data_IF_913393325239
#
_entry.id   IF_913393325239
#
_cell.length_a   1.000
_cell.length_b   1.000
_cell.length_c   1.000
_cell.angle_alpha   90.00
_cell.angle_beta   90.00
_cell.angle_gamma   90.00
#
_symmetry.space_group_name_H-M   'P 1'
#
loop_
_entity.id
_entity.type
_entity.pdbx_description
1 polymer ?
#
# COMPACT_ATOMS: atom_id res chain seq x y z
N UNK A 1 44.42 23.49 16.51
CA UNK A 1 44.24 22.15 16.12
C UNK A 1 42.88 22.02 16.64
N UNK A 2 41.98 21.06 15.43
CA UNK A 2 40.56 20.83 15.65
C UNK A 2 40.79 19.14 15.96
N UNK A 3 39.75 18.75 16.81
CA UNK A 3 39.96 17.32 17.38
C UNK A 3 39.13 16.41 16.14
N UNK A 4 39.31 15.36 15.23
CA UNK A 4 38.78 14.61 14.25
C UNK A 4 36.95 14.40 14.94
N UNK A 5 36.48 14.88 13.83
CA UNK A 5 34.96 14.56 13.98
C UNK A 5 34.88 13.25 13.76
N UNK A 6 34.79 12.15 14.84
CA UNK A 6 34.79 10.74 14.67
C UNK A 6 33.61 10.18 14.35
N UNK A 7 31.83 10.74 15.08
CA UNK A 7 30.92 10.48 14.80
C UNK A 7 29.69 11.37 14.51
N UNK A 8 29.23 11.12 13.72
CA UNK A 8 27.48 11.93 13.36
C UNK A 8 26.45 11.03 14.16
N UNK A 9 25.77 11.13 14.98
CA UNK A 9 24.52 10.83 14.70
C UNK A 9 23.61 11.11 14.26
N UNK A 10 22.95 10.06 14.01
CA UNK A 10 21.83 10.27 13.09
C UNK A 10 20.08 10.50 14.25
N UNK A 11 19.15 11.18 13.52
CA UNK A 11 17.81 10.69 14.37
C UNK A 11 17.42 9.73 14.23
N UNK A 12 17.95 8.68 13.68
CA UNK A 12 17.64 7.06 13.66
C UNK A 12 18.16 6.16 14.16
N UNK A 13 19.14 6.48 15.25
CA UNK A 13 19.96 5.60 15.93
C UNK A 13 21.03 5.12 14.88
N UNK A 14 21.40 5.05 13.70
CA UNK A 14 22.48 4.60 12.98
C UNK A 14 23.65 5.82 12.96
N UNK A 15 24.71 5.11 13.29
CA UNK A 15 26.09 5.69 13.59
C UNK A 15 26.57 5.47 11.95
N UNK A 16 26.83 6.47 11.34
CA UNK A 16 27.75 6.43 9.67
C UNK A 16 28.93 6.01 10.11
N UNK A 17 30.07 5.78 10.28
CA UNK A 17 31.34 5.87 10.77
C UNK A 17 31.88 6.55 8.96
N UNK A 18 32.23 7.98 9.56
CA UNK A 18 33.40 8.57 8.68
C UNK A 18 34.57 8.48 8.77
N UNK A 19 35.33 7.68 9.39
CA UNK A 19 36.88 7.60 9.13
C UNK A 19 37.72 7.00 8.25
N UNK A 20 36.84 7.02 6.84
CA UNK A 20 37.42 6.33 5.47
C UNK A 20 37.62 7.40 5.00
N UNK A 21 36.92 8.47 4.72
CA UNK A 21 37.22 9.66 3.59
C UNK A 21 38.30 10.61 4.08
N UNK A 22 39.07 10.41 2.65
CA UNK A 22 40.16 10.50 2.50
C UNK A 22 40.26 12.47 2.14
N UNK A 23 38.92 13.16 2.36
CA UNK A 23 39.40 14.51 2.35
C UNK A 23 37.84 15.18 2.31
N UNK A 24 38.04 16.58 2.72
CA UNK A 24 36.49 17.07 3.24
C UNK A 24 35.41 16.95 2.16
N UNK A 25 35.87 17.31 0.88
CA UNK A 25 34.45 17.40 -0.27
C UNK A 25 34.25 15.62 -0.62
N UNK A 26 34.91 14.29 -0.97
CA UNK A 26 34.60 13.47 -0.32
C UNK A 26 33.73 13.22 0.84
N UNK A 27 33.96 13.58 1.92
CA UNK A 27 32.94 13.85 3.13
C UNK A 27 31.48 14.32 2.66
N UNK A 28 31.84 15.37 2.25
CA UNK A 28 30.18 16.41 2.03
C UNK A 28 29.58 15.35 1.11
N UNK A 29 30.17 15.04 -0.52
CA UNK A 29 29.48 13.84 -1.26
C UNK A 29 29.11 12.58 -0.40
N UNK A 30 29.89 11.72 0.30
CA UNK A 30 29.06 11.02 1.34
C UNK A 30 27.48 11.10 1.54
N UNK A 31 27.49 12.53 2.37
CA UNK A 31 26.34 12.77 3.25
C UNK A 31 25.19 13.47 2.20
N UNK A 32 25.65 13.91 1.19
CA UNK A 32 24.75 13.75 0.10
C UNK A 32 23.67 12.90 -0.31
N UNK A 33 24.64 11.66 -0.70
CA UNK A 33 24.48 10.72 -1.30
C UNK A 33 23.10 9.71 0.03
N UNK A 34 23.27 9.98 1.16
CA UNK A 34 22.50 9.23 2.34
C UNK A 34 21.53 10.26 2.30
N UNK A 35 20.91 11.25 1.52
CA UNK A 35 19.96 12.46 1.55
C UNK A 35 19.80 13.37 2.74
N UNK A 36 21.03 13.67 3.81
CA UNK A 36 20.99 14.64 4.62
C UNK A 36 21.56 15.90 4.40
N UNK A 37 20.49 16.62 3.87
CA UNK A 37 21.23 18.05 3.80
C UNK A 37 21.78 18.99 4.68
N UNK A 38 23.01 18.87 4.32
CA UNK A 38 23.98 19.56 5.54
C UNK A 38 23.66 21.39 5.67
N UNK A 39 23.43 22.41 6.43
CA UNK A 39 22.77 23.42 6.47
C UNK A 39 24.51 23.69 7.08
N UNK A 40 25.33 24.21 5.81
CA UNK A 40 26.41 24.95 6.37
C UNK A 40 26.25 25.90 7.26
N UNK A 41 26.59 25.80 8.36
CA UNK A 41 26.75 27.12 9.43
C UNK A 41 28.68 28.00 9.24
N UNK A 42 28.13 28.70 8.76
CA UNK A 42 29.46 30.31 8.36
C UNK A 42 29.32 30.44 10.09
N UNK A 43 30.32 30.07 11.14
CA UNK A 43 31.13 30.42 11.88
C UNK A 43 31.72 31.12 11.16
N UNK A 44 31.97 32.85 11.07
CA UNK A 44 33.34 34.04 11.42
C UNK A 44 33.46 33.78 12.88
N UNK A 45 34.81 33.24 13.21
CA UNK A 45 35.31 33.50 14.43
C UNK A 45 36.50 34.77 13.73
N UNK A 46 35.53 36.08 15.08
CA UNK A 46 36.23 37.01 15.32
C UNK A 46 36.43 37.44 16.32
N UNK A 47 37.28 36.90 17.13
CA UNK A 47 37.57 37.74 18.49
C UNK A 47 36.68 37.16 20.09
N UNK A 48 37.04 36.56 21.13
CA UNK A 48 36.94 36.23 22.12
C UNK A 48 35.80 36.95 22.92
N UNK A 49 34.69 36.43 22.35
CA UNK A 49 33.38 36.83 23.03
C UNK A 49 32.53 35.30 23.29
N UNK A 50 32.41 35.03 24.08
CA UNK A 50 31.25 33.47 24.14
C UNK A 50 30.11 34.50 24.02
N UNK A 51 29.30 33.93 23.34
CA UNK A 51 27.71 34.14 23.03
C UNK A 51 26.91 33.71 23.81
N UNK A 52 25.85 34.16 24.68
CA UNK A 52 25.07 33.66 25.88
C UNK A 52 24.16 32.18 25.21
N UNK A 53 24.39 31.33 26.04
CA UNK A 53 23.75 30.61 26.20
C UNK A 53 22.30 30.84 26.18
N UNK A 54 21.81 31.33 24.41
CA UNK A 54 20.01 31.25 24.20
C UNK A 54 19.55 29.76 24.52
N UNK A 55 19.23 29.38 25.45
CA UNK A 55 17.91 27.82 26.28
C UNK A 55 16.84 28.13 24.90
N UNK A 56 17.10 27.45 23.30
CA UNK A 56 16.05 27.43 22.96
C UNK A 56 14.44 26.69 23.73
N UNK A 57 13.39 27.53 23.79
CA UNK A 57 12.60 26.83 24.58
C UNK A 57 12.20 25.34 24.43
N UNK A 58 12.17 24.44 24.71
CA UNK A 58 12.23 23.03 24.33
C UNK A 58 10.91 22.81 23.67
N UNK A 59 10.28 23.56 23.53
CA UNK A 59 9.23 23.52 22.64
C UNK A 59 8.86 23.52 21.22
N UNK A 60 9.74 24.02 21.22
CA UNK A 60 10.19 24.31 19.22
C UNK A 60 11.56 22.98 18.53
N UNK A 61 11.88 22.55 19.73
CA UNK A 61 12.20 20.77 19.03
C UNK A 61 11.13 19.85 18.91
N UNK A 62 10.07 20.26 20.12
CA UNK A 62 8.94 19.38 20.17
C UNK A 62 8.01 19.41 18.66
N UNK A 63 7.84 20.46 18.78
CA UNK A 63 7.06 20.79 17.33
C UNK A 63 7.74 20.54 16.03
N UNK A 64 9.04 20.82 16.15
CA UNK A 64 9.93 19.79 14.96
C UNK A 64 9.54 18.82 15.01
N UNK A 65 9.24 17.42 16.07
CA UNK A 65 9.08 16.27 15.73
C UNK A 65 8.28 15.85 15.76
N UNK A 66 6.97 16.48 15.99
CA UNK A 66 5.50 16.51 16.38
C UNK A 66 4.97 16.63 14.39
N UNK A 67 6.13 17.10 13.39
CA UNK A 67 5.33 17.13 11.96
C UNK A 67 5.81 16.45 11.60
N UNK A 68 6.89 15.80 11.91
CA UNK A 68 7.53 14.43 11.13
C UNK A 68 7.35 13.03 11.37
N UNK A 69 6.44 13.01 12.46
CA UNK A 69 5.38 12.02 12.42
C UNK A 69 4.11 12.26 11.33
N UNK A 70 3.88 12.34 10.52
CA UNK A 70 2.79 12.64 9.27
C UNK A 70 2.81 11.06 8.76
N UNK A 71 2.16 10.46 9.66
CA UNK A 71 1.07 9.48 9.43
C UNK A 71 0.74 9.92 7.64
N UNK A 72 1.56 8.94 6.93
CA UNK A 72 1.87 8.94 5.06
C UNK A 72 -0.18 8.96 5.09
N UNK A 73 -0.45 9.85 4.39
CA UNK A 73 -2.12 9.99 3.54
C UNK A 73 -2.89 8.72 3.49
N UNK A 74 -3.37 7.96 4.42
CA UNK A 74 -3.92 6.81 3.59
C UNK A 74 -4.32 7.27 2.43
N UNK A 75 -3.74 6.72 1.46
CA UNK A 75 -4.38 6.93 -0.17
C UNK A 75 -5.33 5.71 -0.18
N UNK A 76 -6.22 6.99 -0.69
CA UNK A 76 -7.54 6.34 -1.56
C UNK A 76 -7.29 5.14 -2.54
N UNK A 77 -7.67 3.65 -2.19
CA UNK A 77 -7.19 3.21 -3.64
C UNK A 77 -7.52 3.58 -4.85
N UNK A 78 -8.53 4.15 -4.80
CA UNK A 78 -9.44 4.86 -6.15
C UNK A 78 -8.22 5.57 -7.22
N UNK A 79 -7.44 5.96 -6.32
CA UNK A 79 -6.02 7.21 -6.83
C UNK A 79 -5.21 6.39 -7.66
N UNK A 80 -5.33 5.11 -7.62
CA UNK A 80 -4.44 4.60 -8.42
C UNK A 80 -5.15 3.97 -9.57
N UNK A 81 -3.81 4.05 -11.13
CA UNK A 81 -4.45 3.40 -12.29
C UNK A 81 -4.27 2.45 -12.35
N UNK A 82 -5.38 1.73 -13.01
CA UNK A 82 -5.63 0.28 -13.10
C UNK A 82 -6.56 0.42 -14.35
N UNK A 83 -6.66 -0.43 -15.38
CA UNK A 83 -7.28 -0.49 -16.75
C UNK A 83 -8.42 -1.34 -16.28
N UNK A 84 -9.55 -1.66 -16.56
CA UNK A 84 -10.68 -2.62 -16.69
C UNK A 84 -9.78 -4.08 -17.74
N UNK A 85 -10.26 -5.13 -17.50
CA UNK A 85 -9.93 -6.34 -18.11
C UNK A 85 -10.04 -6.15 -19.78
N UNK A 86 -10.75 -5.18 -19.86
CA UNK A 86 -11.09 -4.95 -21.73
C UNK A 86 -9.84 -3.89 -22.26
N UNK A 87 -9.32 -3.29 -21.07
CA UNK A 87 -8.32 -1.95 -21.25
C UNK A 87 -9.55 -0.49 -21.49
N UNK A 88 -11.04 -0.17 -21.80
CA UNK A 88 -11.83 0.23 -21.99
C UNK A 88 -11.71 1.31 -20.38
N UNK A 89 -11.14 2.08 -19.87
CA UNK A 89 -11.38 2.94 -18.90
C UNK A 89 -10.48 1.83 -17.53
N UNK A 90 -11.64 3.24 -16.34
CA UNK A 90 -11.05 2.60 -14.94
C UNK A 90 -12.13 1.62 -14.26
N UNK A 91 -12.06 0.27 -13.67
CA UNK A 91 -12.63 -0.76 -12.63
C UNK A 91 -13.15 0.09 -12.01
N UNK A 92 -12.42 1.34 -11.27
CA UNK A 92 -12.84 2.30 -9.90
C UNK A 92 -14.26 3.04 -10.48
N UNK A 93 -14.28 3.06 -12.05
CA UNK A 93 -15.49 4.21 -11.89
C UNK A 93 -17.24 3.53 -11.73
N UNK A 94 -17.16 1.97 -11.76
CA UNK A 94 -18.23 1.21 -11.66
C UNK A 94 -18.23 1.02 -9.57
N UNK A 95 -16.83 1.27 -9.23
CA UNK A 95 -16.71 0.97 -7.28
C UNK A 95 -17.05 2.45 -6.85
N UNK A 96 -16.41 3.17 -7.36
CA UNK A 96 -16.09 4.63 -6.46
C UNK A 96 -17.81 5.00 -5.51
N UNK A 97 -17.51 5.06 -4.41
CA UNK A 97 -18.35 5.49 -3.38
C UNK A 97 -19.14 4.16 -2.95
N UNK A 98 -18.70 3.11 -3.40
CA UNK A 98 -19.29 1.98 -2.98
C UNK A 98 -18.56 0.91 -1.82
N UNK A 99 -18.87 0.48 -1.05
CA UNK A 99 -17.85 -0.68 -0.26
C UNK A 99 -17.59 -1.55 -1.05
N UNK A 100 -17.28 -2.50 -1.40
CA UNK A 100 -15.91 -3.11 -2.45
C UNK A 100 -15.40 -3.95 -1.62
N UNK A 101 -15.52 -5.11 -2.34
CA UNK A 101 -14.75 -6.35 -1.95
C UNK A 101 -13.82 -6.73 -3.02
N UNK A 102 -12.62 -6.03 -3.10
CA UNK A 102 -11.61 -6.53 -3.64
C UNK A 102 -11.01 -7.76 -3.99
N UNK A 103 -10.56 -8.29 -4.44
CA UNK A 103 -10.17 -9.64 -4.38
C UNK A 103 -9.11 -10.26 -5.66
N UNK A 104 -7.89 -10.62 -5.53
CA UNK A 104 -7.21 -10.90 -6.60
C UNK A 104 -7.46 -12.53 -7.23
N UNK A 105 -8.20 -12.65 -8.27
CA UNK A 105 -8.57 -13.64 -9.27
C UNK A 105 -7.68 -14.69 -9.41
N UNK A 106 -8.47 -15.93 -10.04
CA UNK A 106 -7.76 -17.00 -10.73
C UNK A 106 -8.83 -18.03 -11.38
N UNK A 107 -8.69 -18.34 -12.74
CA UNK A 107 -9.66 -19.28 -13.47
C UNK A 107 -9.47 -20.62 -13.04
N UNK A 108 -8.36 -20.94 -12.47
CA UNK A 108 -8.00 -22.27 -12.44
C UNK A 108 -7.67 -23.15 -11.32
N UNK A 109 -7.58 -22.35 -10.02
CA UNK A 109 -7.25 -22.52 -8.73
C UNK A 109 -8.47 -23.53 -7.98
N UNK A 110 -7.90 -24.15 -6.87
CA UNK A 110 -9.21 -25.15 -6.31
C UNK A 110 -10.28 -24.07 -5.76
N UNK A 111 -9.54 -22.68 -5.27
CA UNK A 111 -10.55 -21.42 -4.98
C UNK A 111 -11.60 -20.95 -5.88
N UNK A 112 -11.60 -21.12 -6.95
CA UNK A 112 -12.20 -20.68 -8.06
C UNK A 112 -13.58 -21.07 -7.96
N UNK A 113 -14.35 -22.05 -6.92
CA UNK A 113 -16.21 -21.82 -6.60
C UNK A 113 -15.95 -20.47 -6.01
N UNK A 114 -15.19 -19.90 -5.56
CA UNK A 114 -15.61 -18.66 -4.54
C UNK A 114 -16.28 -17.45 -5.32
N UNK A 115 -16.06 -17.52 -6.79
CA UNK A 115 -16.72 -16.55 -7.72
C UNK A 115 -18.23 -16.70 -7.51
N UNK A 116 -18.97 -17.91 -7.21
CA UNK A 116 -20.56 -17.92 -7.07
C UNK A 116 -20.75 -17.05 -5.84
N UNK A 117 -20.51 -17.39 -4.80
CA UNK A 117 -20.10 -16.28 -3.78
C UNK A 117 -20.21 -15.08 -3.73
N UNK A 118 -19.19 -14.67 -4.24
CA UNK A 118 -18.82 -13.17 -4.93
C UNK A 118 -19.87 -12.51 -5.55
N UNK A 119 -20.33 -13.08 -7.06
CA UNK A 119 -21.79 -13.00 -7.46
C UNK A 119 -22.64 -13.15 -6.88
N UNK A 120 -23.16 -13.72 -5.84
CA UNK A 120 -24.52 -13.57 -5.14
C UNK A 120 -24.34 -12.62 -4.17
N UNK A 121 -23.22 -12.08 -3.53
CA UNK A 121 -22.95 -10.71 -2.41
C UNK A 121 -23.30 -9.66 -3.80
N UNK A 122 -22.70 -9.48 -5.03
CA UNK A 122 -22.47 -8.21 -5.66
C UNK A 122 -23.99 -8.61 -6.16
N UNK A 123 -24.86 -9.44 -6.39
CA UNK A 123 -26.33 -9.43 -6.75
C UNK A 123 -27.29 -8.85 -5.51
N UNK A 124 -27.00 -9.04 -4.54
CA UNK A 124 -28.14 -9.08 -3.58
C UNK A 124 -27.49 -7.72 -2.78
N UNK A 125 -26.51 -7.28 -2.81
CA UNK A 125 -26.25 -6.29 -2.35
C UNK A 125 -25.90 -4.73 -3.08
N UNK A 126 -26.00 -4.88 -4.23
CA UNK A 126 -25.46 -3.77 -5.39
C UNK A 126 -26.48 -2.66 -5.14
N UNK A 127 -27.49 -2.88 -4.52
CA UNK A 127 -28.72 -1.84 -4.31
C UNK A 127 -28.12 -1.12 -2.98
N UNK A 128 -27.57 -1.67 -2.53
CA UNK A 128 -27.41 -0.91 -1.11
C UNK A 128 -25.72 -0.20 -1.15
N UNK A 129 -25.14 0.09 -2.31
CA UNK A 129 -23.89 0.51 -2.44
C UNK A 129 -23.04 -0.31 -2.40
N UNK A 130 -22.75 -1.26 -2.74
CA UNK A 130 -21.94 -2.60 -2.62
C UNK A 130 -21.49 -3.03 -3.57
N UNK A 131 -20.39 -3.51 -4.19
CA UNK A 131 -19.67 -3.76 -5.33
C UNK A 131 -18.58 -5.30 -5.08
N UNK A 132 -18.38 -5.90 -5.91
CA UNK A 132 -17.07 -6.89 -6.16
C UNK A 132 -16.33 -6.23 -6.67
N UNK A 133 -14.91 -6.24 -6.44
CA UNK A 133 -13.85 -5.78 -7.82
C UNK A 133 -12.80 -6.87 -7.89
N UNK A 134 -13.05 -8.05 -9.07
CA UNK A 134 -12.11 -8.76 -9.26
C UNK A 134 -10.67 -8.58 -10.31
N UNK A 135 -9.82 -8.89 -9.33
CA UNK A 135 -8.49 -8.53 -10.50
C UNK A 135 -7.86 -9.87 -10.64
N UNK A 136 -7.67 -9.98 -12.22
CA UNK A 136 -6.55 -11.26 -12.51
C UNK A 136 -4.89 -11.46 -12.34
N UNK A 137 -4.85 -12.51 -11.63
CA UNK A 137 -3.62 -12.48 -10.92
C UNK A 137 -2.60 -14.06 -11.86
N UNK A 138 -1.60 -13.94 -12.47
CA UNK A 138 -1.20 -15.23 -12.89
C UNK A 138 0.13 -15.81 -12.42
N UNK A 139 0.70 -15.44 -11.05
CA UNK A 139 1.49 -15.25 -10.05
C UNK A 139 1.45 -16.67 -9.18
N UNK A 140 0.17 -16.84 -8.98
CA UNK A 140 0.55 -18.26 -8.25
C UNK A 140 0.18 -19.73 -8.83
N UNK A 141 1.43 -19.94 -9.53
CA UNK A 141 1.34 -21.40 -10.03
C UNK A 141 0.72 -21.43 -11.57
N UNK A 142 0.99 -20.41 -12.16
CA UNK A 142 0.09 -20.08 -13.23
C UNK A 142 -1.30 -20.33 -13.48
N UNK A 143 -2.16 -20.42 -12.73
CA UNK A 143 -3.43 -20.67 -12.23
C UNK A 143 -4.23 -19.40 -13.01
N UNK A 144 -3.84 -18.60 -13.55
CA UNK A 144 -4.73 -17.20 -14.51
C UNK A 144 -4.13 -17.18 -16.36
N UNK A 145 -3.63 -18.39 -16.83
CA UNK A 145 -2.59 -18.11 -17.92
C UNK A 145 -4.10 -17.34 -19.04
N UNK A 146 -4.99 -17.62 -18.78
CA UNK A 146 -6.06 -16.99 -20.32
C UNK A 146 -5.49 -15.46 -20.17
N UNK A 147 -5.77 -14.95 -21.61
CA UNK A 147 -5.77 -13.38 -22.34
C UNK A 147 -7.47 -12.82 -21.65
N UNK A 148 -7.27 -11.32 -21.31
CA UNK A 148 -8.27 -10.43 -21.04
C UNK A 148 -9.82 -11.20 -21.87
N UNK A 149 -9.98 -11.62 -23.02
CA UNK A 149 -10.97 -12.08 -23.33
C UNK A 149 -11.75 -13.90 -23.12
N UNK A 150 -10.67 -14.54 -22.64
CA UNK A 150 -10.48 -15.59 -22.34
C UNK A 150 -11.12 -16.11 -20.68
N UNK A 151 -10.55 -14.93 -20.22
CA UNK A 151 -10.76 -14.55 -18.56
C UNK A 151 -12.18 -13.94 -18.47
N UNK A 152 -12.85 -13.04 -18.93
CA UNK A 152 -13.78 -12.48 -19.27
C UNK A 152 -15.07 -13.41 -19.85
N UNK A 153 -15.22 -14.29 -20.78
CA UNK A 153 -15.54 -15.56 -21.30
C UNK A 153 -15.98 -16.43 -20.21
N UNK A 154 -14.74 -16.42 -19.53
CA UNK A 154 -14.89 -17.64 -18.52
C UNK A 154 -15.53 -17.38 -16.99
N UNK A 155 -15.40 -15.86 -16.75
CA UNK A 155 -15.67 -15.43 -16.05
C UNK A 155 -17.65 -15.39 -15.81
N UNK A 156 -17.93 -14.71 -17.31
CA UNK A 156 -19.33 -14.65 -17.58
C UNK A 156 -20.11 -15.57 -17.88
N UNK A 157 -19.67 -16.93 -18.56
CA UNK A 157 -20.07 -18.18 -18.83
C UNK A 157 -20.45 -19.02 -17.91
N UNK A 158 -19.61 -19.54 -16.76
CA UNK A 158 -19.33 -20.27 -15.71
C UNK A 158 -20.02 -19.85 -14.64
N UNK A 159 -19.65 -18.60 -14.45
CA UNK A 159 -20.30 -17.96 -12.85
C UNK A 159 -21.29 -16.55 -13.15
N UNK A 160 -21.32 -16.25 -14.06
CA UNK A 160 -22.27 -15.44 -13.89
C UNK A 160 -21.85 -14.31 -14.02
N UNK A 161 -20.56 -14.01 -13.74
CA UNK A 161 -20.08 -12.94 -13.29
C UNK A 161 -20.57 -11.36 -14.39
N UNK A 162 -20.88 -10.51 -13.80
CA UNK A 162 -21.22 -9.23 -14.42
C UNK A 162 -20.52 -7.44 -13.25
N UNK A 163 -19.79 -8.39 -12.33
CA UNK A 163 -18.81 -7.17 -11.50
C UNK A 163 -17.65 -6.62 -12.49
N UNK A 164 -17.19 -5.89 -11.80
CA UNK A 164 -15.73 -5.28 -12.69
C UNK A 164 -14.85 -6.05 -12.72
N UNK A 165 -13.79 -6.38 -13.89
CA UNK A 165 -12.80 -7.14 -13.64
C UNK A 165 -11.87 -6.19 -14.01
N UNK A 166 -10.71 -6.28 -13.32
CA UNK A 166 -9.40 -5.18 -13.76
C UNK A 166 -8.55 -6.09 -14.88
N UNK A 167 -7.71 -5.31 -15.76
CA UNK A 167 -6.76 -6.06 -16.00
C UNK A 167 -5.99 -7.12 -15.37
N UNK A 168 -5.37 -7.66 -15.85
CA UNK A 168 -4.03 -8.85 -14.79
C UNK A 168 -3.06 -8.20 -14.78
N UNK A 169 -2.34 -8.58 -13.37
CA UNK A 169 -1.79 -7.54 -12.66
C UNK A 169 -0.82 -8.26 -11.82
N UNK A 170 0.56 -8.23 -11.62
CA UNK A 170 1.36 -9.06 -10.68
C UNK A 170 1.19 -8.32 -9.33
N UNK A 171 0.82 -8.89 -8.12
CA UNK A 171 0.55 -8.44 -6.66
C UNK A 171 1.25 -8.84 -5.88
N UNK A 172 2.53 -9.26 -5.88
CA UNK A 172 3.79 -9.11 -4.92
C UNK A 172 5.24 -9.20 -5.90
N UNK A 173 6.07 -9.07 -5.48
CA UNK A 173 7.75 -9.21 -5.69
C UNK A 173 7.59 -7.30 -6.55
N UNK A 174 8.65 -7.52 -7.22
CA UNK A 174 9.46 -6.02 -7.54
C UNK A 174 8.62 -5.97 -8.51
N UNK A 175 8.08 -6.27 -9.54
CA UNK A 175 6.82 -5.48 -10.24
C UNK A 175 5.54 -5.71 -9.86
N UNK A 176 5.47 -5.86 -8.44
CA UNK A 176 3.95 -5.63 -7.77
C UNK A 176 3.06 -4.57 -8.41
N UNK A 177 1.93 -4.58 -8.71
CA UNK A 177 1.53 -3.21 -8.84
C UNK A 177 1.01 -2.32 -7.86
N UNK A 178 1.19 -0.51 -8.13
CA UNK A 178 1.18 0.07 -7.22
C UNK A 178 -0.52 0.27 -6.44
N UNK A 179 -1.41 -0.54 -6.35
CA UNK A 179 -3.03 -0.85 -5.74
C UNK A 179 -2.31 -1.48 -5.02
N UNK A 180 -1.75 -2.97 -5.24
CA UNK A 180 -1.42 -3.96 -4.05
C UNK A 180 -0.03 -3.81 -2.95
N UNK A 181 0.32 -2.26 -3.65
CA UNK A 181 1.77 -2.04 -3.23
C UNK A 181 0.73 -1.14 -1.40
N UNK A 182 -0.38 -0.44 -1.58
CA UNK A 182 -0.83 0.30 -0.60
C UNK A 182 -1.94 -0.99 0.01
N UNK A 183 -2.12 -2.45 -0.38
CA UNK A 183 -3.02 -2.75 -0.02
C UNK A 183 -2.86 -4.04 1.14
N UNK A 184 -1.52 -4.30 0.31
CA UNK A 184 -0.48 -5.14 1.68
C UNK A 184 -0.23 -4.55 2.97
N UNK A 185 -0.09 -3.63 3.07
CA UNK A 185 0.36 -2.68 4.53
C UNK A 185 -1.05 -2.68 5.55
N UNK A 186 -1.68 -3.47 5.06
CA UNK A 186 -3.46 -3.48 5.72
C UNK A 186 -3.27 -4.86 6.69
N UNK A 187 -3.35 -5.01 7.87
CA UNK A 187 -3.40 -6.08 8.44
C UNK A 187 -4.95 -6.88 8.28
N UNK A 188 -4.90 -8.36 8.73
CA UNK A 188 -6.03 -8.72 8.60
C UNK A 188 -6.31 -8.98 10.16
N UNK A 189 -7.24 -9.85 10.92
CA UNK A 189 -7.70 -10.11 11.66
C UNK A 189 -6.61 -10.68 12.73
N UNK A 190 -5.70 -11.16 12.40
CA UNK A 190 -4.56 -12.08 13.27
C UNK A 190 -3.13 -11.23 13.17
N UNK A 191 -3.47 -9.88 12.30
CA UNK A 191 -2.46 -8.77 12.31
C UNK A 191 -1.37 -9.26 11.21
N UNK A 192 -1.59 -10.56 10.38
CA UNK A 192 -0.90 -10.27 9.47
C UNK A 192 -0.75 -8.92 8.31
N UNK A 193 0.45 -8.45 7.70
CA UNK A 193 0.66 -7.80 6.80
C UNK A 193 1.70 -8.00 6.01
N UNK A 194 1.81 -7.85 4.63
CA UNK A 194 2.77 -8.31 3.68
C UNK A 194 2.03 -8.85 2.62
N UNK A 195 3.05 -9.61 1.64
CA UNK A 195 2.77 -10.10 0.33
C UNK A 195 1.24 -11.16 0.09
N UNK A 196 0.45 -11.24 -0.62
CA UNK A 196 -0.84 -11.76 -0.99
C UNK A 196 -0.31 -13.49 -0.72
N UNK A 197 -1.18 -13.64 0.37
CA UNK A 197 -0.63 -15.22 0.54
C UNK A 197 -0.92 -16.40 -0.80
N UNK A 198 -2.18 -16.37 -1.13
CA UNK A 198 -2.64 -17.08 -2.51
C UNK A 198 -3.82 -16.37 -3.44
N UNK A 199 -3.72 -16.83 -4.41
CA UNK A 199 -5.52 -16.37 -4.92
C UNK A 199 -6.67 -16.21 -3.84
N UNK A 200 -7.65 -15.69 -4.73
CA UNK A 200 -8.68 -15.41 -3.45
C UNK A 200 -8.63 -14.57 -2.18
N UNK A 201 -7.00 -14.16 -2.31
CA UNK A 201 -6.86 -12.86 -0.78
C UNK A 201 -7.90 -11.74 -1.19
N UNK A 202 -8.93 -11.24 0.13
CA UNK A 202 -9.55 -10.55 -0.07
C UNK A 202 -9.08 -8.92 0.85
N UNK A 203 -9.93 -7.99 0.25
CA UNK A 203 -9.85 -7.31 0.57
C UNK A 203 -11.15 -6.20 0.70
N UNK A 204 -11.74 -5.39 1.82
CA UNK A 204 -12.49 -4.81 2.32
C UNK A 204 -12.62 -3.25 1.88
N UNK A 205 -12.80 -2.79 1.10
CA UNK A 205 -12.93 -1.03 0.52
C UNK A 205 -13.81 -0.62 1.16
N UNK A 206 -13.68 0.63 1.72
CA UNK A 206 -14.93 1.70 2.17
C UNK A 206 -15.29 2.01 1.42
N UNK A 207 -16.53 3.19 1.20
CA UNK A 207 -17.06 4.22 0.24
C UNK A 207 -15.94 5.38 0.52
N UNK A 208 -14.85 5.45 1.26
CA UNK A 208 -13.54 6.53 1.07
C UNK A 208 -12.22 5.99 0.31
N UNK A 209 -12.49 4.87 -0.27
CA UNK A 209 -11.32 4.26 -0.52
C UNK A 209 -10.40 3.78 0.17
N UNK A 210 -10.64 3.86 1.82
CA UNK A 210 -9.63 2.98 2.35
C UNK A 210 -10.07 1.68 2.65
N UNK A 211 -8.62 1.34 3.31
CA UNK A 211 -9.07 -0.71 3.86
C UNK A 211 -9.58 -0.89 4.80
N UNK A 212 -10.48 -0.95 5.03
CA UNK A 212 -11.52 -1.53 6.40
C UNK A 212 -11.33 -3.18 7.13
N UNK A 213 -11.18 -3.95 6.44
CA UNK A 213 -10.56 -5.63 6.28
C UNK A 213 -9.89 -5.92 5.50
N UNK A 214 -8.88 -7.34 5.92
CA UNK A 214 -8.62 -7.96 4.88
C UNK A 214 -8.69 -9.29 5.08
N UNK A 215 -9.08 -10.38 4.74
CA UNK A 215 -9.54 -11.57 4.29
C UNK A 215 -8.25 -12.82 4.07
N UNK A 216 -7.96 -13.66 4.68
CA UNK A 216 -7.31 -15.15 3.79
C UNK A 216 -7.58 -15.55 3.05
N UNK A 217 -7.01 -15.95 1.81
CA UNK A 217 -7.77 -16.55 1.00
C UNK A 217 -9.19 -18.17 1.22
N UNK A 218 -8.46 -18.62 2.43
CA UNK A 218 -9.35 -19.92 2.55
C UNK A 218 -10.56 -19.18 3.26
N UNK A 219 -10.74 -17.96 3.58
CA UNK A 219 -12.05 -17.49 4.33
C UNK A 219 -13.21 -17.39 3.09
N UNK A 220 -14.16 -18.05 2.66
CA UNK A 220 -15.20 -17.54 1.82
C UNK A 220 -15.72 -16.34 1.86
N UNK A 221 -15.86 -15.47 0.45
CA UNK A 221 -16.84 -14.50 0.43
C UNK A 221 -18.73 -14.27 1.64
N UNK A 222 -18.87 -15.22 1.25
CA UNK A 222 -19.45 -15.15 2.15
C UNK A 222 -19.58 -15.79 3.80
N UNK A 223 -18.75 -16.23 4.06
CA UNK A 223 -18.39 -16.32 5.43
C UNK A 223 -19.34 -15.50 6.72
N UNK A 224 -19.23 -15.64 7.74
CA UNK A 224 -20.14 -14.72 8.53
C UNK A 224 -19.74 -13.37 9.13
N UNK A 225 -18.13 -13.38 9.51
CA UNK A 225 -17.05 -12.72 9.66
C UNK A 225 -16.67 -11.41 8.17
N UNK A 226 -16.79 -12.35 7.11
CA UNK A 226 -16.99 -11.17 5.95
C UNK A 226 -18.00 -10.20 5.62
N UNK A 227 -19.28 -11.01 5.78
CA UNK A 227 -20.59 -10.49 5.78
C UNK A 227 -21.24 -9.43 6.71
N UNK A 228 -20.36 -9.63 7.90
CA UNK A 228 -20.65 -8.88 9.00
C UNK A 228 -19.74 -7.42 8.60
N UNK A 229 -18.93 -7.80 8.34
CA UNK A 229 -17.75 -6.67 7.84
C UNK A 229 -18.34 -5.75 6.68
N UNK A 230 -18.78 -6.25 5.90
CA UNK A 230 -19.48 -5.77 4.73
C UNK A 230 -21.07 -5.17 5.09
N UNK A 231 -21.59 -5.76 6.05
CA UNK A 231 -22.68 -5.11 6.79
C UNK A 231 -22.28 -3.97 7.62
N UNK A 232 -21.55 -4.12 8.04
CA UNK A 232 -21.22 -2.81 9.16
C UNK A 232 -20.24 -1.89 8.12
N UNK A 233 -19.95 -1.48 7.21
CA UNK A 233 -19.28 -0.53 6.01
C UNK A 233 -20.66 -0.36 5.57
N UNK A 234 -21.56 -0.49 5.44
CA UNK A 234 -22.56 -0.62 4.24
C UNK A 234 -23.44 0.60 5.21
N UNK A 235 -23.51 0.85 6.71
CA UNK A 235 -24.25 1.49 7.49
C UNK A 235 -25.55 0.70 7.61
#
# INVERSE_FOLDING_TARGET
>A
YFPPLTHCVHCSGESVDLGTAVNRASRIEALEKSGIKCVAWHASCVAGERPPLRLFPLRLLLDLTRDHIRKEPNMSVYETKIARLNGAGSPFDDVLGKVTLLVNVASKCGLTPQYTAMQQLHTDLSAKGFSVLGVPCNQFMGQEPGNAQEIQEFCSTTYGVDFPLSEKVDVNGDARHALYASLVTSPDAEGYTGDIRWNFEKFLIGRDGKVVARFGPQVAPDAPEVVAAIESALG
#
